data_IF_157365096040
#
_entry.id   IF_157365096040
#
_cell.length_a   1.000
_cell.length_b   1.000
_cell.length_c   1.000
_cell.angle_alpha   90.00
_cell.angle_beta   90.00
_cell.angle_gamma   90.00
#
_symmetry.space_group_name_H-M   'P 1'
#
loop_
_entity.id
_entity.type
_entity.pdbx_description
1 polymer ?
#
# COMPACT_ATOMS: atom_id res chain seq x y z
N UNK A 1 26.79 13.09 -29.93
CA UNK A 1 26.03 13.81 -28.61
C UNK A 1 24.65 13.59 -29.28
N UNK A 2 23.67 12.87 -28.65
CA UNK A 2 23.99 13.15 -27.15
C UNK A 2 22.29 12.01 -26.70
N UNK A 3 22.88 11.56 -25.53
CA UNK A 3 22.55 10.44 -24.82
C UNK A 3 21.10 10.67 -24.18
N UNK A 4 19.97 9.44 -25.19
CA UNK A 4 18.87 9.20 -24.53
C UNK A 4 18.30 8.39 -25.36
N UNK A 5 18.85 6.74 -24.14
CA UNK A 5 17.44 6.17 -24.18
C UNK A 5 17.91 4.75 -22.98
N UNK A 6 19.05 5.14 -22.42
CA UNK A 6 19.46 4.02 -21.45
C UNK A 6 18.46 3.76 -19.67
N UNK A 7 17.93 4.22 -19.65
CA UNK A 7 16.95 4.29 -18.37
C UNK A 7 15.45 3.58 -18.87
N UNK A 8 14.98 3.61 -19.97
CA UNK A 8 14.00 3.07 -20.03
C UNK A 8 14.08 1.33 -20.09
N UNK A 9 14.93 0.63 -20.10
CA UNK A 9 15.00 -0.80 -20.15
C UNK A 9 15.41 -1.98 -19.17
N UNK A 10 15.16 -0.85 -17.96
CA UNK A 10 15.57 -1.93 -16.44
C UNK A 10 14.29 -2.48 -16.33
N UNK A 11 12.76 -2.30 -16.29
CA UNK A 11 11.57 -2.38 -16.17
C UNK A 11 11.41 -3.30 -16.89
N UNK A 12 11.78 -3.12 -18.15
CA UNK A 12 11.26 -3.70 -19.45
C UNK A 12 12.60 -5.44 -18.97
N UNK A 13 13.53 -5.21 -18.84
CA UNK A 13 14.42 -6.61 -18.54
C UNK A 13 13.60 -7.34 -17.40
N UNK A 14 13.66 -6.75 -16.15
CA UNK A 14 12.66 -7.21 -15.03
C UNK A 14 11.53 -8.15 -15.35
N UNK A 15 10.48 -7.18 -16.57
CA UNK A 15 9.40 -7.99 -16.66
C UNK A 15 10.04 -9.43 -17.52
N UNK A 16 10.23 -9.23 -18.67
CA UNK A 16 11.03 -10.39 -19.47
C UNK A 16 11.77 -11.52 -18.52
N UNK A 17 12.14 -10.95 -17.67
CA UNK A 17 13.09 -11.98 -16.34
C UNK A 17 11.60 -12.90 -15.69
N UNK A 18 10.99 -12.03 -15.21
CA UNK A 18 9.64 -12.56 -14.64
C UNK A 18 8.62 -13.29 -15.22
N UNK A 19 8.45 -13.24 -16.55
CA UNK A 19 7.60 -13.86 -17.58
C UNK A 19 8.35 -15.11 -17.74
N UNK A 20 9.59 -15.07 -18.27
CA UNK A 20 10.46 -16.24 -18.72
C UNK A 20 10.45 -17.39 -18.20
N UNK A 21 10.69 -16.76 -16.24
CA UNK A 21 10.20 -18.14 -15.22
C UNK A 21 8.90 -18.21 -14.87
N UNK A 22 7.80 -17.97 -15.12
CA UNK A 22 6.55 -18.13 -14.98
C UNK A 22 6.45 -17.51 -13.12
N UNK A 23 6.97 -16.06 -12.60
CA UNK A 23 7.69 -15.74 -11.39
C UNK A 23 6.70 -15.07 -10.79
N UNK A 24 5.22 -14.52 -11.66
CA UNK A 24 4.20 -13.21 -10.55
C UNK A 24 4.21 -14.00 -9.68
N UNK A 25 3.59 -14.84 -9.32
CA UNK A 25 3.13 -15.43 -7.67
C UNK A 25 4.88 -15.04 -6.93
N UNK A 26 5.59 -15.73 -6.85
CA UNK A 26 6.82 -15.65 -6.02
C UNK A 26 6.52 -14.24 -5.78
N UNK A 27 6.95 -13.52 -7.31
CA UNK A 27 7.42 -11.90 -6.82
C UNK A 27 6.41 -11.12 -6.11
N UNK A 28 5.04 -11.83 -6.22
CA UNK A 28 3.98 -10.55 -5.42
C UNK A 28 3.96 -11.14 -3.99
N UNK A 29 4.14 -13.10 -3.90
CA UNK A 29 4.33 -13.26 -2.30
C UNK A 29 5.67 -12.68 -2.04
N UNK A 30 6.60 -12.37 -2.36
CA UNK A 30 7.68 -11.58 -2.02
C UNK A 30 7.78 -10.47 -1.34
N UNK A 31 6.11 -9.36 -2.38
CA UNK A 31 6.52 -8.32 -1.69
C UNK A 31 5.46 -8.38 -0.23
N UNK A 32 4.58 -9.49 -0.64
CA UNK A 32 3.68 -9.61 0.71
C UNK A 32 4.22 -9.81 1.97
N UNK A 33 5.59 -10.37 1.35
CA UNK A 33 6.69 -10.78 3.03
C UNK A 33 7.09 -9.62 3.86
N UNK A 34 7.30 -8.78 2.64
CA UNK A 34 8.41 -7.48 2.96
C UNK A 34 7.50 -6.78 3.61
N UNK A 35 5.99 -6.86 3.36
CA UNK A 35 4.80 -5.66 3.72
C UNK A 35 4.78 -5.63 5.18
N UNK A 36 4.93 -7.11 5.67
CA UNK A 36 4.97 -7.63 6.87
C UNK A 36 5.81 -7.75 7.63
N UNK A 37 6.88 -7.10 7.03
CA UNK A 37 7.87 -6.79 8.38
C UNK A 37 7.72 -4.84 9.03
N UNK A 38 6.74 -4.11 8.10
CA UNK A 38 6.38 -3.04 8.95
C UNK A 38 5.27 -3.11 10.01
N UNK A 39 5.84 -2.40 10.97
CA UNK A 39 4.82 -2.63 12.34
C UNK A 39 4.18 -1.22 12.34
N UNK A 40 2.72 -1.28 11.63
CA UNK A 40 1.38 -0.48 11.52
C UNK A 40 0.55 -0.58 12.53
N UNK A 41 0.06 0.20 12.70
CA UNK A 41 -1.35 0.35 14.06
C UNK A 41 -2.56 0.23 12.89
N UNK A 42 -3.35 -0.32 13.58
CA UNK A 42 -4.99 0.15 12.92
C UNK A 42 -5.90 -0.38 13.93
N UNK A 43 -5.77 0.89 15.16
CA UNK A 43 -6.29 0.28 16.48
C UNK A 43 -7.83 1.20 16.76
N UNK A 44 -7.36 2.27 15.56
CA UNK A 44 -8.92 3.54 15.80
C UNK A 44 -9.88 2.60 14.52
N UNK A 45 -9.42 1.67 13.90
CA UNK A 45 -10.76 1.04 13.01
C UNK A 45 -10.97 0.19 13.83
N UNK A 46 -10.31 -0.59 15.26
CA UNK A 46 -10.65 -1.16 15.75
C UNK A 46 -11.95 -1.14 17.06
N UNK A 47 -12.25 0.45 16.73
CA UNK A 47 -13.19 0.36 18.11
C UNK A 47 -14.29 0.74 17.78
N UNK A 48 -15.16 -0.37 18.92
CA UNK A 48 -16.53 -0.23 18.46
C UNK A 48 -17.57 0.56 17.91
N UNK A 49 -17.45 1.71 17.79
CA UNK A 49 -18.29 2.54 17.14
C UNK A 49 -17.48 3.13 15.79
N UNK A 50 -16.41 2.14 15.34
CA UNK A 50 -15.55 2.65 13.87
C UNK A 50 -15.79 1.23 13.05
N UNK A 51 -16.07 0.18 14.01
CA UNK A 51 -16.36 -1.12 13.17
C UNK A 51 -17.62 -1.24 12.07
N UNK A 52 -18.33 -0.34 12.01
CA UNK A 52 -19.70 -0.32 11.45
C UNK A 52 -19.30 0.12 10.38
N UNK A 53 -18.04 1.46 10.34
CA UNK A 53 -17.87 2.04 9.44
C UNK A 53 -16.37 1.48 8.32
N UNK A 54 -16.56 0.33 8.41
CA UNK A 54 -15.72 -0.29 7.69
C UNK A 54 -16.41 -1.23 6.95
N UNK A 55 -15.98 -1.33 6.00
CA UNK A 55 -16.59 -2.38 4.24
C UNK A 55 -16.20 -3.69 4.68
N UNK A 56 -15.27 -3.68 5.06
CA UNK A 56 -14.42 -5.53 5.29
C UNK A 56 -13.63 -5.23 6.51
N UNK A 57 -13.71 -6.56 7.79
CA UNK A 57 -13.04 -6.59 8.64
C UNK A 57 -11.51 -6.35 8.61
N UNK A 58 -10.82 -7.03 7.25
CA UNK A 58 -9.33 -6.90 7.33
C UNK A 58 -8.51 -5.85 6.74
N UNK A 59 -9.08 -5.10 6.16
CA UNK A 59 -8.87 -4.06 5.60
C UNK A 59 -9.52 -2.49 5.97
N UNK A 60 -8.30 -2.46 7.00
CA UNK A 60 -8.30 -1.02 7.94
C UNK A 60 -6.90 -0.07 7.49
N UNK A 61 -7.25 0.80 7.67
CA UNK A 61 -6.71 2.17 8.02
C UNK A 61 -5.45 1.95 8.97
N UNK A 62 -4.12 2.35 8.23
CA UNK A 62 -3.07 2.72 9.55
C UNK A 62 -3.30 3.90 10.43
N UNK A 63 -3.25 3.46 11.14
CA UNK A 63 -3.20 4.83 12.40
C UNK A 63 -2.46 6.22 12.19
N UNK A 64 -1.30 5.87 11.74
CA UNK A 64 -0.66 6.94 11.67
C UNK A 64 -0.30 7.76 10.51
N UNK A 65 -1.04 7.16 9.25
CA UNK A 65 -1.67 8.01 8.04
C UNK A 65 -3.23 7.97 7.49
N UNK A 66 -4.33 8.16 8.92
CA UNK A 66 -5.74 7.77 8.25
C UNK A 66 -5.73 9.21 7.89
N UNK A 67 -7.03 9.39 7.28
CA UNK A 67 -7.72 10.64 7.34
C UNK A 67 -8.25 10.80 8.57
N UNK A 68 -8.26 11.74 9.40
CA UNK A 68 -9.01 12.72 10.12
C UNK A 68 -9.93 13.60 9.83
N UNK A 69 -11.14 13.73 9.81
CA UNK A 69 -12.03 14.35 9.82
C UNK A 69 -12.26 15.43 10.80
N UNK A 70 -12.94 16.61 10.93
CA UNK A 70 -12.42 17.78 11.10
C UNK A 70 -13.64 18.57 11.36
N UNK A 71 -15.16 18.05 10.49
CA UNK A 71 -16.35 19.47 10.58
C UNK A 71 -17.63 18.02 10.80
N UNK A 72 -17.14 17.29 11.61
CA UNK A 72 -18.38 16.00 12.39
C UNK A 72 -17.60 15.62 13.22
N UNK A 73 -19.00 15.00 14.46
CA UNK A 73 -18.42 14.28 15.26
C UNK A 73 -17.61 13.07 15.50
N UNK A 74 -17.88 12.63 14.42
CA UNK A 74 -16.63 11.42 14.00
C UNK A 74 -15.58 12.32 13.76
N UNK A 75 -14.07 11.73 13.90
CA UNK A 75 -13.00 11.71 13.05
C UNK A 75 -12.91 10.89 12.01
N UNK A 76 -13.12 9.27 11.87
CA UNK A 76 -13.31 8.24 11.27
C UNK A 76 -13.42 8.04 9.95
N UNK A 77 -13.06 7.67 9.22
CA UNK A 77 -13.02 7.26 7.84
C UNK A 77 -11.77 5.87 7.26
N UNK A 78 -12.51 5.29 6.94
CA UNK A 78 -11.61 4.23 6.00
C UNK A 78 -10.73 4.78 4.90
N UNK A 79 -9.50 5.49 5.27
CA UNK A 79 -9.00 6.20 4.10
C UNK A 79 -7.79 6.68 5.02
N UNK A 80 -6.37 6.25 3.90
CA UNK A 80 -5.29 7.02 4.51
C UNK A 80 -4.74 7.56 3.29
N UNK A 81 -3.52 8.48 3.98
CA UNK A 81 -2.64 9.53 3.33
C UNK A 81 -1.53 8.66 2.89
N UNK A 82 -1.61 8.79 1.03
CA UNK A 82 -0.27 7.84 0.51
C UNK A 82 0.99 9.48 0.20
N UNK A 83 2.08 9.02 0.74
CA UNK A 83 3.32 10.40 0.18
C UNK A 83 4.20 9.97 -0.02
N UNK A 84 4.45 10.35 -1.52
CA UNK A 84 5.52 9.85 -2.22
C UNK A 84 6.59 10.74 -2.25
N UNK A 85 7.67 10.81 -1.58
CA UNK A 85 8.56 11.62 -1.55
C UNK A 85 9.29 11.56 -2.97
N UNK A 86 9.82 13.30 -3.51
CA UNK A 86 10.37 13.28 -4.82
C UNK A 86 11.72 13.12 -4.73
#
# INVERSE_FOLDING_TARGET
>A
MSQNNVYNNKVEEEYMEIVSKNAWALVYQKIGLQCQQYQHSWNEAKKPQNKPLNRYRDVNPFDHTRVVLKRCERDYINANYVTVKG
#
